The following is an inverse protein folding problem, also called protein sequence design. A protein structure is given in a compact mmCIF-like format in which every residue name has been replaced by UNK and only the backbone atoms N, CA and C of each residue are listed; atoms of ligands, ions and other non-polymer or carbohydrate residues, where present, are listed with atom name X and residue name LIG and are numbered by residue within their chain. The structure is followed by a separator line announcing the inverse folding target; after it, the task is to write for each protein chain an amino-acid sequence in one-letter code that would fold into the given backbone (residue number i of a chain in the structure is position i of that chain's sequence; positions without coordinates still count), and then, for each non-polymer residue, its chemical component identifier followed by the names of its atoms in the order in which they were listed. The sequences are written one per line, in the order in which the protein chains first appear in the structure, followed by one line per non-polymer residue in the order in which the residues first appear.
data_IF_554724402907
#
_entry.id   IF_554724402907
#
_cell.length_a   1.000
_cell.length_b   1.000
_cell.length_c   1.000
_cell.angle_alpha   90.00
_cell.angle_beta   90.00
_cell.angle_gamma   90.00
#
_symmetry.space_group_name_H-M   'P 1'
#
loop_
_entity.id
_entity.type
_entity.pdbx_description
1 polymer ?
#
# COMPACT_ATOMS: atom_id res chain seq x y z
N UNK A 1 -15.80 -8.82 -4.97
CA UNK A 1 -15.71 -9.19 -3.31
C UNK A 1 -14.43 -9.18 -2.75
N UNK A 2 -14.36 -9.15 -1.34
CA UNK A 2 -13.05 -9.05 -0.88
C UNK A 2 -13.30 -10.06 0.56
N UNK A 3 -12.16 -11.32 0.51
CA UNK A 3 -12.22 -11.83 1.43
C UNK A 3 -11.09 -11.83 2.12
N UNK A 4 -10.99 -11.72 3.74
CA UNK A 4 -9.85 -11.22 5.00
C UNK A 4 -9.46 -12.83 5.49
N UNK A 5 -8.88 -12.99 5.69
CA UNK A 5 -8.13 -14.24 6.25
C UNK A 5 -7.03 -13.90 7.23
N UNK A 6 -7.02 -14.38 8.44
CA UNK A 6 -5.79 -14.17 8.80
C UNK A 6 -5.05 -15.80 9.62
N UNK A 7 -3.65 -15.72 8.67
CA UNK A 7 -3.11 -17.33 9.04
C UNK A 7 -2.08 -17.23 10.73
N UNK A 8 -1.85 -18.04 11.45
CA UNK A 8 -1.14 -18.12 12.20
C UNK A 8 -1.28 -17.20 13.76
N UNK A 9 -2.40 -16.61 14.05
CA UNK A 9 -2.66 -16.08 15.01
C UNK A 9 -2.75 -17.19 16.22
N UNK A 10 -2.01 -16.55 17.28
CA UNK A 10 -2.09 -17.39 18.77
C UNK A 10 -3.72 -16.96 19.07
N UNK A 11 -4.32 -18.11 19.27
CA UNK A 11 -5.49 -18.45 20.41
C UNK A 11 -5.80 -16.90 21.21
N UNK A 12 -6.63 -16.45 21.37
CA UNK A 12 -6.84 -15.56 21.88
C UNK A 12 -6.85 -15.66 23.79
N UNK A 13 -5.97 -14.71 24.49
CA UNK A 13 -5.76 -14.90 25.74
C UNK A 13 -7.03 -15.25 26.26
N UNK A 14 -7.36 -16.17 27.17
CA UNK A 14 -8.48 -16.70 27.73
C UNK A 14 -8.90 -15.63 28.94
N UNK A 15 -9.87 -14.92 28.54
CA UNK A 15 -10.44 -13.48 29.54
C UNK A 15 -10.69 -13.99 30.99
N UNK A 16 -9.26 -13.52 31.19
CA UNK A 16 -9.44 -12.80 33.42
C UNK A 16 -9.94 -11.70 32.93
N UNK A 17 -10.61 -11.52 33.72
CA UNK A 17 -11.66 -10.36 33.98
C UNK A 17 -10.92 -8.97 34.34
N UNK A 18 -9.25 -8.79 34.16
CA UNK A 18 -8.32 -7.76 34.76
C UNK A 18 -7.96 -7.51 33.37
N UNK A 19 -7.43 -5.89 33.83
CA UNK A 19 -6.37 -5.53 32.37
C UNK A 19 -4.91 -6.07 32.48
N UNK A 20 -4.79 -6.33 31.44
CA UNK A 20 -3.54 -6.64 31.33
C UNK A 20 -2.42 -6.06 31.95
N UNK A 21 -1.60 -6.82 32.50
CA UNK A 21 0.04 -5.80 33.31
C UNK A 21 0.90 -6.22 32.25
N UNK A 22 2.03 -5.21 32.46
CA UNK A 22 3.21 -5.19 31.64
C UNK A 22 4.08 -6.48 32.32
N UNK A 23 4.53 -7.51 31.51
CA UNK A 23 5.22 -8.47 31.93
C UNK A 23 6.42 -8.56 31.91
N UNK A 24 7.78 -8.89 32.17
CA UNK A 24 9.08 -8.61 32.27
C UNK A 24 9.82 -9.95 30.94
N UNK A 25 9.98 -9.55 30.09
CA UNK A 25 10.16 -10.16 29.03
C UNK A 25 11.69 -10.79 29.24
N UNK A 26 12.52 -11.83 28.85
CA UNK A 26 13.61 -12.09 28.30
C UNK A 26 13.72 -11.47 27.21
N UNK A 27 15.59 -10.63 27.27
CA UNK A 27 15.58 -10.09 26.18
C UNK A 27 15.82 -11.01 25.49
N UNK A 28 16.32 -12.47 25.71
CA UNK A 28 16.82 -13.07 24.60
C UNK A 28 15.65 -14.35 23.99
N UNK A 29 14.74 -13.76 24.43
CA UNK A 29 13.56 -14.47 24.15
C UNK A 29 13.21 -14.42 22.37
N UNK A 30 12.53 -15.61 21.70
CA UNK A 30 12.71 -15.40 20.48
C UNK A 30 11.21 -14.76 19.98
N UNK A 31 11.78 -13.68 18.63
CA UNK A 31 10.30 -13.18 18.49
C UNK A 31 9.05 -13.72 18.26
N UNK A 32 8.17 -13.29 18.77
CA UNK A 32 6.92 -14.32 18.21
C UNK A 32 6.24 -14.38 17.10
N UNK A 33 6.19 -15.07 16.04
CA UNK A 33 5.66 -14.99 15.15
C UNK A 33 4.45 -14.73 14.79
N UNK A 34 4.64 -13.57 13.97
CA UNK A 34 3.43 -12.68 13.52
C UNK A 34 2.31 -13.17 12.56
N UNK A 35 1.17 -13.26 12.77
CA UNK A 35 0.08 -13.80 12.45
C UNK A 35 0.14 -13.13 10.91
N UNK A 36 -0.32 -13.55 9.81
CA UNK A 36 -0.13 -12.93 8.13
C UNK A 36 -1.85 -12.94 7.78
N UNK A 37 -2.00 -11.60 7.61
CA UNK A 37 -3.44 -11.47 7.05
C UNK A 37 -3.06 -11.53 5.43
N UNK A 38 -4.16 -12.40 5.04
CA UNK A 38 -4.60 -12.92 3.22
C UNK A 38 -5.31 -11.90 2.82
N UNK A 39 -5.38 -11.27 1.75
CA UNK A 39 -6.72 -10.30 1.20
C UNK A 39 -6.92 -11.07 0.02
N UNK A 40 -8.10 -11.25 -0.60
CA UNK A 40 -8.49 -11.64 -1.90
C UNK A 40 -9.46 -10.88 -2.57
N UNK A 41 -8.64 -9.84 -3.33
CA UNK A 41 -10.09 -9.61 -4.30
C UNK A 41 -10.61 -10.30 -5.37
N UNK A 42 -11.73 -10.61 -5.75
CA UNK A 42 -11.95 -11.11 -6.28
C UNK A 42 -13.35 -10.46 -7.14
N UNK A 43 -12.76 -10.55 -9.01
CA UNK A 43 -14.05 -9.27 -9.53
C UNK A 43 -15.08 -9.92 -9.64
N UNK A 44 -16.37 -9.23 -10.10
CA UNK A 44 -17.62 -9.42 -9.61
C UNK A 44 -18.05 -10.31 -11.23
N UNK A 45 -17.50 -9.69 -12.30
CA UNK A 45 -17.41 -10.42 -14.08
C UNK A 45 -16.93 -11.57 -13.89
N UNK A 46 -17.73 -13.10 -13.87
CA UNK A 46 -16.73 -14.27 -14.32
C UNK A 46 -16.18 -14.48 -15.53
N UNK A 47 -14.67 -15.32 -15.86
CA UNK A 47 -14.08 -15.32 -16.53
C UNK A 47 -14.64 -16.39 -17.71
N UNK A 48 -15.56 -16.99 -17.12
CA UNK A 48 -16.21 -17.96 -18.60
C UNK A 48 -15.80 -19.34 -17.48
N UNK A 49 -15.58 -20.40 -18.43
CA UNK A 49 -14.90 -21.46 -18.57
C UNK A 49 -13.39 -21.84 -18.67
N UNK A 50 -12.79 -22.98 -17.83
CA UNK A 50 -11.90 -23.18 -17.69
C UNK A 50 -10.72 -22.82 -19.06
N UNK A 51 -10.82 -22.76 -19.95
CA UNK A 51 -10.08 -22.47 -20.94
C UNK A 51 -10.24 -21.30 -21.23
N UNK A 52 -10.98 -20.53 -21.28
CA UNK A 52 -10.96 -18.58 -20.95
C UNK A 52 -10.76 -18.34 -19.86
N UNK A 53 -10.60 -19.00 -18.54
CA UNK A 53 -9.96 -18.85 -17.27
C UNK A 53 -8.08 -18.32 -17.93
N UNK A 54 -8.08 -19.95 -18.30
CA UNK A 54 -5.87 -19.97 -18.66
C UNK A 54 -5.98 -18.85 -19.73
N UNK A 55 -6.44 -18.73 -20.70
CA UNK A 55 -6.34 -17.39 -21.92
C UNK A 55 -6.41 -16.34 -21.40
N UNK A 56 -7.45 -16.07 -20.25
CA UNK A 56 -7.03 -14.87 -19.25
C UNK A 56 -5.43 -14.73 -18.80
N UNK A 57 -5.48 -15.66 -17.65
CA UNK A 57 -4.30 -15.94 -17.04
C UNK A 57 -3.06 -15.72 -17.90
N UNK A 58 -2.78 -16.32 -18.96
CA UNK A 58 -2.03 -16.24 -19.79
C UNK A 58 -1.73 -14.72 -20.32
N UNK A 59 -2.90 -14.29 -21.13
CA UNK A 59 -2.54 -13.13 -21.66
C UNK A 59 -2.41 -11.63 -20.50
N UNK A 60 -2.82 -11.68 -18.85
CA UNK A 60 -2.53 -10.85 -18.03
C UNK A 60 -0.46 -11.38 -18.16
N UNK A 61 -0.29 -12.26 -17.65
CA UNK A 61 1.29 -12.80 -17.65
C UNK A 61 2.14 -12.48 -18.52
N UNK A 62 1.57 -12.00 -19.74
CA UNK A 62 2.37 -11.48 -20.99
C UNK A 62 2.83 -10.23 -21.53
N UNK A 63 2.09 -9.49 -20.24
CA UNK A 63 1.05 -7.80 -19.94
C UNK A 63 1.82 -7.38 -18.87
N UNK A 64 2.55 -6.87 -18.68
CA UNK A 64 3.17 -5.89 -17.36
C UNK A 64 2.15 -4.98 -17.54
N UNK A 65 1.60 -4.06 -18.13
CA UNK A 65 0.24 -2.97 -18.04
C UNK A 65 -1.31 -4.17 -17.03
N UNK A 66 -1.04 -4.87 -18.08
CA UNK A 66 -2.15 -5.87 -17.87
C UNK A 66 -2.34 -6.67 -16.14
N UNK A 67 -1.07 -6.91 -15.70
CA UNK A 67 -0.46 -7.14 -14.64
C UNK A 67 -1.18 -5.58 -13.41
N UNK A 68 -0.66 -4.46 -14.01
CA UNK A 68 -0.43 -2.94 -13.27
C UNK A 68 -1.93 -2.84 -12.99
N UNK A 69 -2.78 -2.86 -14.14
CA UNK A 69 -4.39 -3.01 -13.87
C UNK A 69 -5.02 -3.89 -13.30
N UNK A 70 -5.07 -4.92 -13.30
CA UNK A 70 -5.30 -5.96 -11.57
C UNK A 70 -5.01 -5.31 -10.56
N UNK A 71 -3.78 -5.36 -10.20
CA UNK A 71 -3.18 -5.18 -9.01
C UNK A 71 -3.77 -3.58 -8.87
N UNK A 72 -4.04 -2.78 -9.27
CA UNK A 72 -4.68 -1.20 -9.10
C UNK A 72 -6.25 -1.51 -8.53
N UNK A 73 -6.99 -2.19 -9.45
CA UNK A 73 -8.46 -2.89 -9.54
C UNK A 73 -8.28 -3.44 -8.08
N UNK A 74 -7.26 -3.89 -7.66
CA UNK A 74 -7.21 -4.93 -6.56
C UNK A 74 -7.26 -3.93 -5.33
N UNK A 75 -6.04 -3.41 -5.10
CA UNK A 75 -5.65 -2.45 -4.60
C UNK A 75 -7.18 -1.77 -3.94
N UNK A 76 -7.25 -0.77 -5.03
CA UNK A 76 -8.44 0.33 -4.70
C UNK A 76 -9.66 -0.28 -3.80
N UNK A 77 -10.09 -1.52 -4.28
CA UNK A 77 -11.04 -2.47 -3.63
C UNK A 77 -10.44 -2.83 -2.19
N UNK A 78 -9.65 -2.94 -1.82
CA UNK A 78 -9.03 -3.52 -0.88
C UNK A 78 -8.10 -1.90 0.33
N UNK A 79 -8.29 -0.78 -0.62
CA UNK A 79 -8.20 0.55 -0.03
C UNK A 79 -9.25 0.97 0.55
N UNK A 80 -10.12 0.84 -0.60
CA UNK A 80 -11.33 1.04 -0.14
C UNK A 80 -12.47 0.68 1.56
N UNK A 81 -12.27 -0.51 1.66
CA UNK A 81 -12.46 -1.68 2.64
C UNK A 81 -11.61 -1.47 3.95
N UNK A 82 -10.42 -0.84 3.85
CA UNK A 82 -9.42 -0.22 4.84
C UNK A 82 -9.82 1.01 5.76
N UNK A 83 -9.96 2.26 3.99
CA UNK A 83 -10.97 3.54 4.41
C UNK A 83 -12.28 3.24 5.30
N UNK A 84 -12.89 2.39 4.92
CA UNK A 84 -14.42 2.70 5.54
C UNK A 84 -14.11 1.34 7.10
N UNK A 85 -12.96 0.77 7.51
CA UNK A 85 -12.85 0.36 8.97
C UNK A 85 -12.42 1.14 9.93
N UNK A 86 -11.57 2.12 8.78
CA UNK A 86 -10.49 3.17 9.63
C UNK A 86 -12.03 4.22 10.12
N UNK A 87 -12.84 4.51 9.12
CA UNK A 87 -13.61 5.32 9.89
C UNK A 87 -14.63 5.21 10.75
N UNK A 88 -15.04 3.39 10.85
CA UNK A 88 -16.01 2.82 11.53
C UNK A 88 -15.70 2.96 13.09
N UNK A 89 -13.57 2.80 13.11
CA UNK A 89 -13.16 2.38 14.42
C UNK A 89 -12.49 3.72 14.51
N UNK A 90 -12.56 4.76 14.02
CA UNK A 90 -11.87 5.96 14.28
C UNK A 90 -10.79 5.96 14.79
N UNK A 91 -10.24 4.95 14.13
CA UNK A 91 -8.66 5.20 14.05
C UNK A 91 -7.75 5.83 12.58
N UNK A 92 -7.02 6.56 12.77
CA UNK A 92 -6.61 7.87 12.23
C UNK A 92 -5.11 6.95 11.41
N UNK A 93 -4.79 5.91 11.99
CA UNK A 93 -3.24 5.14 12.07
C UNK A 93 -3.27 4.29 11.51
N UNK A 94 -4.24 3.55 10.87
CA UNK A 94 -4.34 2.18 10.29
C UNK A 94 -3.96 2.74 8.32
N UNK A 95 -2.95 2.21 8.28
CA UNK A 95 -2.23 2.25 7.07
C UNK A 95 -2.98 2.30 5.49
N UNK A 96 -3.50 2.52 4.54
CA UNK A 96 -3.52 1.67 2.97
C UNK A 96 -2.87 0.57 2.85
N UNK A 97 -3.06 -0.48 1.96
CA UNK A 97 -2.42 -1.41 1.85
C UNK A 97 -1.37 -1.08 0.06
N UNK A 98 -0.43 -0.90 0.04
CA UNK A 98 0.31 -1.29 -1.35
C UNK A 98 1.05 -2.73 -1.30
N UNK A 99 1.34 -2.60 -2.61
CA UNK A 99 1.86 -4.09 -3.49
C UNK A 99 3.29 -4.75 -2.85
N UNK A 100 4.39 -3.58 -2.51
CA UNK A 100 5.51 -2.89 -2.53
C UNK A 100 6.10 -4.01 -0.84
N UNK A 101 4.93 -3.69 0.18
CA UNK A 101 4.63 -3.78 1.66
C UNK A 101 4.31 -5.17 1.62
N UNK A 102 3.31 -5.98 0.63
CA UNK A 102 2.74 -7.64 0.47
C UNK A 102 3.96 -8.71 0.64
N UNK A 103 3.84 -9.53 1.24
CA UNK A 103 4.97 -10.59 1.55
C UNK A 103 4.97 -11.54 0.02
N UNK A 104 3.98 -11.53 -0.86
CA UNK A 104 3.62 -12.17 -2.03
C UNK A 104 2.32 -11.11 -2.72
N UNK A 105 2.16 -10.98 -4.13
CA UNK A 105 0.90 -10.87 -4.52
C UNK A 105 0.95 -12.12 -5.59
N UNK A 106 -0.65 -12.52 -6.19
CA UNK A 106 -1.08 -13.23 -6.97
C UNK A 106 -2.04 -12.86 -7.59
N UNK A 107 -1.77 -13.54 -8.74
CA UNK A 107 -3.16 -12.90 -10.09
C UNK A 107 -3.26 -14.31 -10.24
N UNK A 108 -4.57 -14.97 -10.44
CA UNK A 108 -4.86 -15.95 -10.85
C UNK A 108 -6.15 -16.24 -11.10
N UNK A 109 -7.16 -17.63 -11.44
CA UNK A 109 -8.64 -18.18 -11.03
C UNK A 109 -8.41 -19.15 -10.32
N UNK A 110 -10.03 -19.24 -10.05
CA UNK A 110 -10.37 -20.43 -9.38
C UNK A 110 -11.73 -20.81 -9.02
N UNK A 111 -12.58 -21.47 -8.39
CA UNK A 111 -13.53 -21.47 -7.99
C UNK A 111 -14.42 -20.59 -6.85
N UNK A 112 -15.70 -20.63 -7.41
CA UNK A 112 -15.90 -18.97 -5.91
C UNK A 112 -15.43 -19.63 -4.38
N UNK A 113 -15.79 -21.09 -4.24
CA UNK A 113 -15.01 -21.45 -2.88
C UNK A 113 -14.25 -21.49 -2.78
N UNK A 114 -13.06 -21.69 -3.34
CA UNK A 114 -11.77 -21.78 -3.22
C UNK A 114 -11.15 -20.49 -3.25
N UNK A 115 -11.63 -19.58 -4.42
CA UNK A 115 -11.34 -17.94 -4.24
C UNK A 115 -11.55 -16.97 -2.70
N UNK A 116 -12.82 -17.55 -2.01
CA UNK A 116 -13.05 -17.27 -0.80
C UNK A 116 -12.11 -18.06 0.53
N UNK A 117 -11.83 -19.05 0.35
CA UNK A 117 -10.58 -19.78 0.57
C UNK A 117 -9.34 -18.94 0.68
N UNK A 118 -8.82 -18.06 -0.16
CA UNK A 118 -7.49 -17.23 -0.70
C UNK A 118 -6.75 -18.43 -1.69
N UNK A 119 -7.66 -19.73 -1.93
CA UNK A 119 -6.95 -20.61 -2.77
C UNK A 119 -6.95 -20.04 -4.16
N UNK A 120 -5.85 -20.66 -5.11
CA UNK A 120 -6.57 -20.55 -6.96
C UNK A 120 -6.36 -21.89 -7.54
N UNK A 121 -6.87 -22.17 -8.23
CA UNK A 121 -6.48 -22.92 -9.10
C UNK A 121 -5.49 -23.35 -10.00
N UNK A 122 -5.07 -21.82 -10.88
CA UNK A 122 -4.01 -21.79 -11.03
C UNK A 122 -3.85 -20.11 -10.78
N UNK A 123 -2.15 -19.90 -10.85
CA UNK A 123 -2.11 -18.34 -10.27
C UNK A 123 -0.54 -18.33 -10.59
N UNK A 124 -0.74 -16.95 -10.74
CA UNK A 124 1.19 -16.38 -11.06
C UNK A 124 1.48 -15.76 -9.96
N UNK A 125 3.13 -15.62 -9.33
CA UNK A 125 3.32 -14.90 -8.80
C UNK A 125 3.37 -13.40 -8.91
N UNK A 126 3.30 -12.32 -8.72
CA UNK A 126 3.73 -10.97 -9.53
C UNK A 126 5.01 -10.33 -8.62
N UNK A 127 5.86 -10.05 -9.33
CA UNK A 127 7.18 -8.92 -8.25
C UNK A 127 6.58 -8.35 -7.64
N UNK A 128 7.17 -7.95 -6.62
CA UNK A 128 6.46 -6.50 -5.42
C UNK A 128 7.61 -5.66 -5.71
N UNK A 129 8.54 -5.73 -6.32
CA UNK A 129 9.53 -4.67 -6.10
C UNK A 129 9.94 -4.20 -7.78
N UNK A 130 10.06 -3.15 -7.87
CA UNK A 130 10.22 -2.53 -8.99
C UNK A 130 12.13 -2.49 -9.22
N UNK A 131 12.55 -2.82 -9.67
CA UNK A 131 14.29 -2.58 -9.54
C UNK A 131 14.60 -1.52 -10.08
N UNK A 132 14.80 -0.98 -9.19
CA UNK A 132 15.32 0.11 -8.69
C UNK A 132 16.94 0.32 -8.80
N UNK A 133 17.65 1.48 -9.46
CA UNK A 133 19.38 1.33 -10.32
C UNK A 133 19.82 1.92 -8.43
N UNK A 134 20.78 1.16 -8.09
CA UNK A 134 21.32 1.54 -7.05
C UNK A 134 21.38 3.00 -6.26
N UNK A 135 22.06 4.17 -7.12
CA UNK A 135 21.80 5.36 -6.72
C UNK A 135 20.37 5.88 -6.54
N UNK A 136 19.26 5.14 -7.24
CA UNK A 136 17.59 5.40 -7.21
C UNK A 136 17.09 4.69 -5.36
N UNK A 137 17.53 4.10 -5.49
CA UNK A 137 17.65 3.18 -3.98
C UNK A 137 17.70 3.61 -2.55
N UNK A 138 19.09 4.40 -2.88
CA UNK A 138 19.81 4.99 -1.95
C UNK A 138 19.14 6.65 -1.35
N UNK A 139 18.77 7.39 -2.35
CA UNK A 139 18.03 8.10 -2.75
C UNK A 139 17.06 9.07 -1.02
N UNK A 140 16.51 8.06 -1.42
CA UNK A 140 15.53 7.77 0.62
C UNK A 140 16.01 8.20 1.40
N UNK A 141 17.12 6.90 1.67
CA UNK A 141 17.58 7.13 2.99
C UNK A 141 18.86 8.24 3.31
N UNK A 142 19.58 8.55 2.17
CA UNK A 142 20.25 9.94 2.20
C UNK A 142 19.30 11.41 2.87
N UNK A 143 18.08 11.27 2.21
CA UNK A 143 17.02 12.23 2.25
C UNK A 143 16.54 12.26 3.59
N UNK A 144 16.83 10.96 4.18
CA UNK A 144 16.18 10.86 6.13
C UNK A 144 17.47 11.36 6.73
N UNK A 145 18.37 10.66 6.07
CA UNK A 145 19.41 11.65 7.42
C UNK A 145 19.44 12.54 7.40
N UNK A 146 19.68 13.23 6.11
CA UNK A 146 19.60 15.21 5.96
C UNK A 146 18.63 15.75 6.58
N UNK A 147 17.22 14.99 6.77
CA UNK A 147 16.05 15.74 7.43
C UNK A 147 17.20 15.45 8.97
N UNK A 148 16.75 13.80 9.37
CA UNK A 148 17.85 14.37 10.81
C UNK A 148 18.98 14.95 11.34
N UNK A 149 19.46 15.23 10.27
CA UNK A 149 20.46 15.97 9.92
C UNK A 149 20.60 17.35 10.52
N UNK A 150 19.37 18.31 9.86
CA UNK A 150 18.60 19.33 9.91
C UNK A 150 19.49 20.02 8.77
N UNK A 151 19.77 19.25 7.86
CA UNK A 151 20.63 19.85 6.59
C UNK A 151 19.03 20.02 5.82
N UNK A 152 18.00 19.36 5.94
CA UNK A 152 16.79 19.72 4.89
C UNK A 152 15.69 19.65 5.76
N UNK A 153 14.55 19.64 5.61
CA UNK A 153 13.57 20.33 5.84
C UNK A 153 12.15 19.45 5.25
N UNK A 154 11.64 18.53 5.99
CA UNK A 154 10.23 18.75 4.84
C UNK A 154 8.91 19.35 4.98
N UNK A 155 8.79 19.73 3.72
CA UNK A 155 7.65 20.92 3.01
C UNK A 155 6.58 20.65 3.66
N UNK A 156 5.33 21.29 4.15
CA UNK A 156 4.20 20.76 4.64
C UNK A 156 3.57 20.24 3.45
N UNK A 157 3.97 20.97 2.38
CA UNK A 157 3.18 20.54 0.86
C UNK A 157 3.65 19.68 0.33
N UNK A 158 4.92 19.02 0.63
CA UNK A 158 5.31 17.76 0.00
C UNK A 158 4.17 16.43 0.80
N UNK A 159 3.79 16.44 1.81
CA UNK A 159 3.30 15.49 2.52
C UNK A 159 2.08 15.87 2.30
N UNK A 160 1.30 16.96 1.83
CA UNK A 160 -0.11 16.93 1.56
C UNK A 160 -0.25 15.92 -0.03
N UNK A 161 0.90 16.82 -0.67
CA UNK A 161 0.76 15.75 -2.03
C UNK A 161 0.60 14.72 -2.31
N UNK A 162 2.04 14.48 -1.48
CA UNK A 162 1.70 12.73 -1.56
C UNK A 162 0.35 12.17 -0.66
N UNK A 163 -0.46 12.50 0.18
CA UNK A 163 -0.91 11.95 0.71
C UNK A 163 -2.36 12.50 -0.35
N UNK A 164 -2.52 13.11 -1.04
CA UNK A 164 -3.59 12.98 -2.21
C UNK A 164 -3.04 12.47 -3.21
N UNK A 165 -1.95 12.06 -3.86
CA UNK A 165 -1.77 11.30 -4.62
C UNK A 165 -1.76 9.83 -4.07
N UNK A 166 -1.74 9.48 -2.93
CA UNK A 166 -2.09 7.96 -2.23
C UNK A 166 -3.55 7.84 -2.15
N UNK A 167 -4.26 9.24 -2.15
CA UNK A 167 -6.04 9.26 -1.95
C UNK A 167 -6.42 8.90 -3.26
N UNK A 168 -6.11 9.98 -4.21
CA UNK A 168 -6.16 9.52 -5.66
C UNK A 168 -5.74 7.95 -6.45
N UNK A 169 -4.99 7.25 -5.72
CA UNK A 169 -4.59 6.07 -6.54
C UNK A 169 -5.29 4.86 -5.80
N UNK A 170 -5.93 5.34 -4.30
CA UNK A 170 -7.06 4.44 -4.01
C UNK A 170 -8.53 5.07 -4.03
N UNK A 171 -8.59 5.95 -5.51
CA UNK A 171 -10.17 5.84 -6.12
C UNK A 171 -10.81 6.55 -5.24
N UNK A 172 -10.06 7.75 -3.73
CA UNK A 172 -10.72 8.50 -3.53
C UNK A 172 -10.10 10.41 -4.67
N UNK A 173 -11.15 10.14 -5.21
CA UNK A 173 -11.02 12.24 -6.02
C UNK A 173 -11.55 13.29 -4.97
N UNK A 174 -12.29 12.75 -4.29
CA UNK A 174 -12.66 14.00 -3.34
C UNK A 174 -12.06 14.42 -2.32
N UNK A 175 -11.91 13.58 -1.72
CA UNK A 175 -10.47 13.97 -0.33
C UNK A 175 -8.85 14.64 -1.36
N UNK A 176 -8.84 13.56 -2.40
CA UNK A 176 -7.60 14.13 -3.08
C UNK A 176 -7.70 15.69 -3.16
N UNK A 177 -8.42 16.12 -4.12
CA UNK A 177 -8.89 17.42 -4.69
C UNK A 177 -8.96 18.26 -3.62
N UNK A 178 -9.41 17.51 -2.27
CA UNK A 178 -9.65 18.81 -1.02
C UNK A 178 -8.13 19.28 -0.39
N UNK A 179 -7.28 17.90 -0.60
CA UNK A 179 -5.93 17.96 -0.36
C UNK A 179 -4.87 18.60 -0.95
N UNK A 180 -5.35 18.59 -2.23
CA UNK A 180 -4.50 19.68 -3.71
C UNK A 180 -4.70 20.61 -3.20
N UNK A 181 -6.17 21.23 -2.99
CA UNK A 181 -6.17 22.75 -2.70
C UNK A 181 -5.19 23.37 -1.61
N UNK A 182 -5.38 22.61 -0.75
CA UNK A 182 -4.65 23.14 0.62
C UNK A 182 -2.90 22.55 0.23
N UNK A 183 -2.48 22.10 -0.81
CA UNK A 183 -1.39 21.60 -0.91
C UNK A 183 -0.72 22.53 -2.01
N UNK A 184 -1.35 23.24 -2.48
CA UNK A 184 -1.04 24.48 -3.29
C UNK A 184 -1.05 25.52 -2.18
N UNK A 185 -1.84 25.56 -1.53
CA UNK A 185 -1.89 26.86 -0.49
C UNK A 185 -0.30 26.90 0.53
N UNK A 186 -0.06 25.32 0.53
CA UNK A 186 1.01 25.76 1.75
C UNK A 186 2.28 25.20 0.55
N UNK A 187 2.28 24.93 -0.14
CA UNK A 187 3.33 25.28 -1.53
C UNK A 187 4.02 26.36 -1.86
N UNK A 188 2.62 27.48 -1.90
CA UNK A 188 2.94 28.78 -2.35
C UNK A 188 3.64 29.82 -1.12
N UNK A 189 3.01 29.14 0.14
CA UNK A 189 3.35 29.65 1.44
C UNK A 189 5.02 29.07 1.82
N UNK A 190 5.62 27.97 1.62
CA UNK A 190 6.95 27.17 1.27
C UNK A 190 7.75 27.52 0.40
N UNK A 191 7.38 28.34 -0.78
CA UNK A 191 7.62 28.08 -1.81
C UNK A 191 9.65 29.03 -1.70
N UNK A 192 9.47 29.79 -0.71
CA UNK A 192 10.99 30.23 -0.51
C UNK A 192 12.23 29.54 -0.45
N UNK A 193 11.56 28.47 1.05
CA UNK A 193 12.37 27.41 1.55
C UNK A 193 12.45 26.39 0.56
N UNK A 194 11.48 26.28 -0.46
CA UNK A 194 11.38 24.92 -1.32
C UNK A 194 12.55 25.43 -2.75
N UNK A 195 12.94 26.65 -2.76
CA UNK A 195 14.22 27.00 -3.56
C UNK A 195 15.51 26.39 -3.21
N UNK A 196 15.89 25.46 -4.31
CA UNK A 196 16.95 25.48 -4.36
C UNK A 196 18.56 26.00 -4.87
N UNK A 197 19.88 26.09 -4.55
CA UNK A 197 20.32 27.03 -4.76
C UNK A 197 20.64 27.06 -6.76
N UNK A 198 20.62 27.47 -7.27
CA UNK A 198 20.37 27.29 -8.70
C UNK A 198 19.45 27.56 -9.48
N UNK A 199 18.37 27.15 -9.01
CA UNK A 199 17.19 27.05 -9.27
C UNK A 199 16.83 28.00 -10.32
N UNK A 200 17.06 28.92 -10.45
CA UNK A 200 16.57 30.53 -10.47
C UNK A 200 17.52 30.39 -12.08
N UNK A 201 18.34 29.87 -12.21
CA UNK A 201 19.13 29.75 -13.50
C UNK A 201 18.96 28.75 -14.09
N UNK A 202 18.48 27.63 -13.85
CA UNK A 202 18.03 26.36 -14.14
C UNK A 202 16.42 26.81 -15.09
N UNK A 203 15.81 27.39 -14.28
CA UNK A 203 14.47 27.95 -14.99
C UNK A 203 14.86 29.39 -16.31
N UNK A 204 16.06 29.77 -15.70
CA UNK A 204 15.74 31.00 -16.88
C UNK A 204 16.82 30.24 -18.28
N UNK A 205 17.00 29.06 -18.46
CA UNK A 205 17.54 28.57 -19.29
C UNK A 205 16.49 27.07 -20.14
N UNK A 206 15.14 27.45 -19.69
CA UNK A 206 14.35 26.60 -20.21
C UNK A 206 13.92 27.81 -21.04
#
# INVERSE_FOLDING_TARGET
MLVVRVQGAPPPPRRRLGRAKPKRVDPDAEQPTVPLTTLTAIPAEPLGDGEAAERWLERVRADDDAIGEQLSAALTLINGAVHAHRAAVLDPHLADVGAEHALAVRIGFGGGDELADGRFERAIDVPTSTRRRRGEALRPQERVAAVFAGRESIAACELIVLRARADLDAGRPREAALQLRVGLEALLAERDALRAPGQDDDLAAL
#
